data_IF_638264519271
#
_entry.id   IF_638264519271
#
_cell.length_a   1.000
_cell.length_b   1.000
_cell.length_c   1.000
_cell.angle_alpha   90.00
_cell.angle_beta   90.00
_cell.angle_gamma   90.00
#
_symmetry.space_group_name_H-M   'P 1'
#
loop_
_entity.id
_entity.type
_entity.pdbx_description
1 polymer ?
#
# COMPACT_ATOMS: atom_id res chain seq x y z
N UNK A 1 15.41 -18.96 1.49
CA UNK A 1 14.80 -18.32 1.00
C UNK A 1 15.47 -16.99 0.96
N UNK A 2 15.94 -16.20 0.10
CA UNK A 2 15.74 -14.85 -0.16
C UNK A 2 15.11 -14.04 -0.32
N UNK A 3 14.55 -13.20 0.16
CA UNK A 3 13.10 -12.49 -0.22
C UNK A 3 12.90 -12.13 -1.39
N UNK A 4 12.26 -12.22 -2.10
CA UNK A 4 12.27 -11.55 -3.16
C UNK A 4 11.79 -10.11 -3.18
N UNK A 5 12.96 -8.83 -3.15
CA UNK A 5 12.55 -7.54 -2.91
C UNK A 5 12.09 -6.99 -4.15
N UNK A 6 10.72 -6.58 -4.65
CA UNK A 6 10.09 -6.48 -5.23
C UNK A 6 10.66 -4.63 -5.88
N UNK A 7 11.56 -4.70 -6.85
CA UNK A 7 12.06 -3.14 -6.87
C UNK A 7 10.94 -2.08 -7.26
N UNK A 8 10.57 -1.31 -6.61
CA UNK A 8 9.66 -0.32 -6.78
C UNK A 8 9.84 0.41 -7.85
N UNK A 9 9.73 0.62 -8.74
CA UNK A 9 9.91 2.03 -9.64
C UNK A 9 9.66 3.24 -8.92
N UNK A 10 9.74 4.39 -9.82
CA UNK A 10 9.52 6.18 -9.42
C UNK A 10 8.08 5.80 -8.90
N UNK A 11 7.38 5.37 -9.86
CA UNK A 11 5.96 5.63 -9.98
C UNK A 11 5.17 4.56 -8.95
N UNK A 12 5.42 3.68 -9.13
CA UNK A 12 5.42 2.68 -7.49
C UNK A 12 5.69 3.42 -6.61
N UNK A 13 6.97 3.45 -6.31
CA UNK A 13 6.81 4.86 -4.56
C UNK A 13 5.97 5.76 -4.42
N UNK A 14 5.72 6.34 -5.75
CA UNK A 14 4.82 7.71 -5.66
C UNK A 14 3.62 7.43 -5.31
N UNK A 15 3.02 6.23 -5.98
CA UNK A 15 1.54 5.10 -5.27
C UNK A 15 1.52 4.88 -4.09
N UNK A 16 2.80 4.25 -3.15
CA UNK A 16 2.97 3.67 -2.20
C UNK A 16 2.18 5.64 -1.08
N UNK A 17 3.67 6.36 -1.53
CA UNK A 17 3.37 7.35 -0.85
C UNK A 17 1.83 7.96 -0.61
N UNK A 18 1.15 8.20 -1.69
CA UNK A 18 -0.19 8.84 -1.53
C UNK A 18 -0.97 8.07 -1.41
N UNK A 19 -1.10 6.43 -1.29
CA UNK A 19 -2.01 5.56 -0.35
C UNK A 19 -1.07 5.85 1.01
N UNK A 20 -0.08 5.83 1.48
CA UNK A 20 0.02 5.85 3.05
C UNK A 20 -0.85 6.91 3.66
N UNK A 21 -0.51 8.14 2.74
CA UNK A 21 -0.84 9.33 3.63
C UNK A 21 -2.61 9.25 3.57
N UNK A 22 -3.61 8.43 2.74
CA UNK A 22 -4.74 8.35 2.40
C UNK A 22 -5.42 7.39 3.72
N UNK A 23 -4.29 6.27 3.69
CA UNK A 23 -4.48 5.13 4.41
C UNK A 23 -4.73 6.12 6.16
N UNK A 24 -3.95 6.64 6.36
CA UNK A 24 -3.35 7.67 7.68
C UNK A 24 -4.67 8.46 7.92
N UNK A 25 -5.02 9.19 6.97
CA UNK A 25 -6.40 9.74 7.06
C UNK A 25 -7.39 9.00 7.44
N UNK A 26 -7.41 8.14 6.85
CA UNK A 26 -8.78 7.33 7.29
C UNK A 26 -8.96 6.62 8.70
N UNK A 27 -7.39 6.24 9.30
CA UNK A 27 -7.45 5.76 10.85
C UNK A 27 -7.03 6.68 11.52
N UNK A 28 -6.85 8.06 11.47
CA UNK A 28 -6.28 9.01 11.86
C UNK A 28 -5.44 9.18 12.58
N UNK A 29 -4.45 8.55 12.03
CA UNK A 29 -2.64 8.26 12.74
C UNK A 29 -1.95 9.45 11.70
N UNK A 30 -1.06 9.13 11.84
CA UNK A 30 0.47 9.72 11.37
C UNK A 30 0.47 8.80 10.37
N UNK A 31 1.08 9.56 9.12
CA UNK A 31 1.42 8.88 8.01
C UNK A 31 2.99 8.18 7.98
N UNK A 32 3.49 8.55 9.41
CA UNK A 32 5.03 7.77 9.78
C UNK A 32 4.70 6.44 10.27
N UNK A 33 3.73 6.59 11.04
CA UNK A 33 2.85 5.23 11.74
C UNK A 33 2.24 4.06 10.57
N UNK A 34 2.14 4.68 9.67
CA UNK A 34 1.71 3.82 8.51
C UNK A 34 2.74 3.10 7.44
N UNK A 35 3.37 1.85 8.17
CA UNK A 35 4.32 1.60 7.53
C UNK A 35 4.22 0.57 5.89
N UNK A 36 5.09 1.05 5.34
CA UNK A 36 4.96 0.31 3.60
C UNK A 36 4.03 -0.54 3.61
N UNK A 37 4.34 -2.06 4.48
CA UNK A 37 3.78 -3.26 4.75
C UNK A 37 2.26 -3.21 4.71
N UNK A 38 2.04 -2.12 5.65
CA UNK A 38 0.42 -1.94 5.96
C UNK A 38 -0.03 -1.40 4.34
N UNK A 39 0.33 -0.64 3.54
CA UNK A 39 0.22 0.10 2.31
C UNK A 39 -0.16 -0.87 1.12
N UNK A 40 1.17 -2.22 1.44
CA UNK A 40 0.92 -2.90 0.30
C UNK A 40 -0.27 -4.07 0.91
N UNK A 41 -0.66 -4.41 1.91
CA UNK A 41 -2.00 -5.66 2.32
C UNK A 41 -3.03 -4.75 1.61
N UNK A 42 -2.89 -3.24 2.25
CA UNK A 42 -4.03 -2.75 2.08
C UNK A 42 -4.61 -2.65 -0.16
N UNK A 43 -3.28 -2.24 -0.47
CA UNK A 43 -3.42 -2.64 -2.03
C UNK A 43 -4.11 -3.84 -2.63
N UNK A 44 -3.33 -5.15 -2.21
CA UNK A 44 -3.70 -6.53 -2.41
C UNK A 44 -5.39 -6.74 -1.94
N UNK A 45 -5.53 -6.08 -0.61
CA UNK A 45 -7.30 -6.52 -0.29
C UNK A 45 -7.96 -5.81 -1.54
N UNK A 46 -7.66 -4.86 -1.70
CA UNK A 46 -8.69 -3.55 -3.04
C UNK A 46 -8.42 -4.17 -3.86
N UNK A 47 -7.24 -4.99 -4.79
CA UNK A 47 -7.25 -5.57 -5.87
C UNK A 47 -8.09 -6.76 -5.94
N UNK A 48 -8.16 -7.69 -4.92
CA UNK A 48 -9.67 -8.51 -4.67
C UNK A 48 -9.93 -8.19 -4.46
N UNK A 49 -10.90 -7.41 -3.93
CA UNK A 49 -12.32 -7.05 -3.50
C UNK A 49 -12.43 -6.49 -5.20
N UNK A 50 -11.68 -6.30 -5.96
CA UNK A 50 -12.15 -5.41 -7.79
C UNK A 50 -12.37 -6.76 -8.15
N UNK A 51 -11.38 -7.91 -8.50
CA UNK A 51 -11.40 -9.04 -9.30
C UNK A 51 -13.05 -9.79 -8.81
N UNK A 52 -13.63 -9.92 -7.42
CA UNK A 52 -14.50 -10.80 -7.06
C UNK A 52 -15.93 -9.61 -7.02
N UNK A 53 -15.61 -8.47 -7.95
CA UNK A 53 -16.75 -7.99 -8.25
C UNK A 53 -17.08 -7.84 -10.13
N UNK A 54 -16.30 -8.39 -10.44
CA UNK A 54 -16.39 -8.45 -12.13
C UNK A 54 -16.93 -9.65 -12.40
#
# INVERSE_FOLDING_TARGET
MRPVGVYLDQEAREIVLRVRERLARELGVSPRDVSVSMVIKHLYHRSYKLEKTV
#
